data_IF_651598057379
#
_entry.id   IF_651598057379
#
_cell.length_a   1.000
_cell.length_b   1.000
_cell.length_c   1.000
_cell.angle_alpha   90.00
_cell.angle_beta   90.00
_cell.angle_gamma   90.00
#
_symmetry.space_group_name_H-M   'P 1'
#
loop_
_entity.id
_entity.type
_entity.pdbx_description
1 polymer ?
#
# COMPACT_ATOMS: atom_id res chain seq x y z
N UNK A 1 -24.44 -17.73 8.04
CA UNK A 1 -23.50 -17.37 6.74
C UNK A 1 -23.88 -15.82 6.55
N UNK A 2 -24.06 -14.69 7.28
CA UNK A 2 -24.55 -13.41 6.73
C UNK A 2 -23.93 -12.16 6.97
N UNK A 3 -22.54 -12.48 7.99
CA UNK A 3 -21.66 -11.21 8.70
C UNK A 3 -20.80 -10.27 8.04
N UNK A 4 -20.49 -10.86 6.89
CA UNK A 4 -18.71 -10.84 6.12
C UNK A 4 -18.62 -9.71 5.23
N UNK A 5 -19.62 -10.11 4.38
CA UNK A 5 -19.79 -9.31 3.31
C UNK A 5 -19.87 -7.67 3.42
N UNK A 6 -20.57 -7.59 4.73
CA UNK A 6 -21.16 -5.92 5.23
C UNK A 6 -19.73 -5.33 5.51
N UNK A 7 -19.28 -5.71 6.15
CA UNK A 7 -17.86 -4.83 7.16
C UNK A 7 -16.99 -4.71 5.56
N UNK A 8 -16.41 -5.62 4.49
CA UNK A 8 -15.64 -5.15 3.34
C UNK A 8 -16.11 -3.89 3.07
N UNK A 9 -17.41 -3.71 2.84
CA UNK A 9 -17.91 -2.50 2.19
C UNK A 9 -17.27 -0.99 3.34
N UNK A 10 -17.33 -1.19 4.46
CA UNK A 10 -17.17 -0.06 5.44
C UNK A 10 -15.56 0.39 5.58
N UNK A 11 -14.93 -0.98 5.22
CA UNK A 11 -13.54 -0.89 5.37
C UNK A 11 -12.75 -0.54 3.93
N UNK A 12 -13.41 -1.21 2.76
CA UNK A 12 -12.84 -1.43 1.50
C UNK A 12 -13.44 0.18 0.46
N UNK A 13 -13.81 1.14 1.29
CA UNK A 13 -14.34 2.24 0.44
C UNK A 13 -13.51 3.55 1.08
N UNK A 14 -12.84 3.58 2.31
CA UNK A 14 -11.49 4.14 2.46
C UNK A 14 -10.32 3.78 2.10
N UNK A 15 -9.77 3.07 1.26
CA UNK A 15 -8.14 3.40 0.85
C UNK A 15 -8.85 4.29 -0.65
N UNK A 16 -9.17 5.44 -0.65
CA UNK A 16 -9.16 6.26 -1.70
C UNK A 16 -7.44 6.96 -1.57
N UNK A 17 -7.18 5.86 -2.37
CA UNK A 17 -5.65 6.17 -3.37
C UNK A 17 -5.68 7.21 -4.35
N UNK A 18 -5.49 8.46 -3.11
CA UNK A 18 -5.02 9.53 -4.25
C UNK A 18 -3.51 9.43 -4.27
N UNK A 19 -2.81 8.64 -5.46
CA UNK A 19 -1.56 9.10 -5.72
C UNK A 19 -1.18 9.70 -6.69
N UNK A 20 -2.45 10.49 -7.67
CA UNK A 20 -2.25 11.01 -8.53
C UNK A 20 -2.42 12.86 -8.17
N UNK A 21 -1.00 13.44 -8.65
CA UNK A 21 -1.25 14.87 -8.58
C UNK A 21 -0.15 15.78 -7.87
N UNK A 22 0.75 15.43 -8.10
CA UNK A 22 1.53 17.52 -7.77
C UNK A 22 2.96 17.19 -8.47
N UNK A 23 2.69 16.31 -9.93
CA UNK A 23 3.71 16.17 -10.34
C UNK A 23 3.93 17.26 -11.75
N UNK A 24 3.38 18.03 -11.49
CA UNK A 24 3.67 19.80 -12.41
C UNK A 24 4.49 20.84 -11.69
N UNK A 25 5.84 20.96 -11.61
CA UNK A 25 6.42 22.30 -10.73
C UNK A 25 7.17 22.58 -11.91
N UNK A 26 7.37 23.51 -12.61
CA UNK A 26 7.55 24.21 -13.52
C UNK A 26 9.43 24.34 -13.53
N UNK A 27 10.17 24.26 -14.28
CA UNK A 27 11.75 24.70 -14.51
C UNK A 27 12.13 25.66 -13.94
N UNK A 28 11.43 26.57 -12.88
CA UNK A 28 11.96 27.70 -12.32
C UNK A 28 12.64 28.38 -10.70
N UNK A 29 13.33 27.53 -10.12
CA UNK A 29 13.69 27.36 -8.72
C UNK A 29 14.62 27.59 -8.73
N UNK A 30 15.25 28.79 -7.30
CA UNK A 30 16.79 28.49 -6.98
C UNK A 30 16.97 27.78 -5.72
N UNK A 31 16.08 26.51 -6.13
CA UNK A 31 16.24 25.53 -5.39
C UNK A 31 16.88 24.47 -5.23
N UNK A 32 18.40 24.57 -5.12
CA UNK A 32 19.34 22.97 -5.23
C UNK A 32 18.55 21.72 -4.98
N UNK A 33 17.84 20.80 -5.83
CA UNK A 33 17.61 19.60 -5.78
C UNK A 33 17.90 18.73 -6.28
N UNK A 34 18.78 17.64 -5.93
CA UNK A 34 19.57 16.73 -6.71
C UNK A 34 19.14 16.19 -7.78
N UNK A 35 18.78 16.29 -8.97
CA UNK A 35 18.35 15.62 -10.06
C UNK A 35 18.54 13.80 -9.58
N UNK A 36 19.04 13.16 -9.27
CA UNK A 36 18.92 11.64 -8.59
C UNK A 36 17.85 11.91 -7.33
N UNK A 37 17.54 12.96 -6.52
CA UNK A 37 16.39 12.84 -5.68
C UNK A 37 15.48 12.61 -5.94
N UNK A 38 15.06 13.69 -7.44
CA UNK A 38 13.94 13.69 -7.95
C UNK A 38 13.48 12.47 -9.01
N UNK A 39 14.84 11.44 -9.89
CA UNK A 39 14.67 10.49 -10.39
C UNK A 39 13.98 9.11 -8.94
N UNK A 40 14.27 9.41 -8.08
CA UNK A 40 13.91 8.32 -7.05
C UNK A 40 12.98 8.23 -7.00
N UNK A 41 12.05 9.65 -6.36
CA UNK A 41 10.86 10.10 -6.01
C UNK A 41 9.99 9.99 -7.40
N UNK A 42 10.26 9.57 -8.50
CA UNK A 42 9.23 9.20 -9.69
C UNK A 42 9.15 8.17 -9.46
N UNK A 43 10.47 7.49 -9.54
CA UNK A 43 10.40 5.95 -9.65
C UNK A 43 9.69 5.25 -8.41
N UNK A 44 9.59 5.72 -7.37
CA UNK A 44 8.94 5.47 -6.03
C UNK A 44 7.67 5.56 -6.24
N UNK A 45 6.64 6.76 -7.11
CA UNK A 45 5.42 7.24 -7.30
C UNK A 45 5.58 6.10 -7.80
N UNK A 46 5.93 5.48 -9.27
CA UNK A 46 5.36 4.34 -10.35
C UNK A 46 5.01 3.16 -9.86
N UNK A 47 6.22 2.81 -8.79
CA UNK A 47 6.05 1.22 -7.82
C UNK A 47 4.75 1.31 -7.08
N UNK A 48 4.75 2.39 -6.46
CA UNK A 48 3.81 2.60 -5.30
C UNK A 48 2.23 3.08 -5.98
N UNK A 49 2.15 3.15 -7.01
CA UNK A 49 1.19 3.33 -7.97
C UNK A 49 0.62 1.86 -8.18
N UNK A 50 1.59 1.29 -8.69
CA UNK A 50 1.35 -0.26 -8.75
C UNK A 50 1.12 -1.58 -8.00
N UNK A 51 1.57 -0.98 -6.38
CA UNK A 51 1.06 -1.57 -4.93
C UNK A 51 -0.21 -1.31 -4.48
N UNK A 52 -0.38 -0.22 -5.37
CA UNK A 52 -2.38 0.04 -4.98
C UNK A 52 -3.16 -0.39 -5.61
N UNK A 53 -2.64 -0.03 -7.08
CA UNK A 53 -3.68 -1.11 -7.73
C UNK A 53 -3.57 -2.60 -7.59
N UNK A 54 -2.22 -3.23 -6.93
CA UNK A 54 -2.61 -4.60 -6.86
C UNK A 54 -3.21 -4.95 -5.99
N UNK A 55 -3.28 -3.66 -4.46
CA UNK A 55 -4.25 -4.39 -3.45
C UNK A 55 -5.57 -4.12 -3.64
N UNK A 56 -5.66 -2.97 -4.83
CA UNK A 56 -7.13 -3.33 -5.52
C UNK A 56 -7.90 -4.38 -6.25
N UNK A 57 -6.90 -4.64 -6.78
CA UNK A 57 -7.44 -6.08 -7.70
C UNK A 57 -7.23 -7.08 -6.77
N UNK A 58 -6.63 -7.05 -5.42
CA UNK A 58 -6.89 -8.18 -4.46
C UNK A 58 -8.33 -8.04 -3.89
N UNK A 59 -8.68 -6.92 -3.76
CA UNK A 59 -10.06 -6.84 -2.72
C UNK A 59 -10.90 -7.15 -3.74
N UNK A 60 -10.66 -6.47 -4.80
CA UNK A 60 -11.35 -6.92 -5.80
C UNK A 60 -12.12 -8.15 -6.22
N UNK A 61 -10.95 -9.55 -5.95
CA UNK A 61 -10.78 -10.95 -6.39
C UNK A 61 -11.56 -11.47 -4.46
N UNK A 62 -11.19 -10.48 -3.60
CA UNK A 62 -11.69 -10.85 -2.22
C UNK A 62 -13.06 -10.97 -2.90
N UNK A 63 -14.15 -10.33 -3.29
CA UNK A 63 -15.65 -10.14 -3.40
C UNK A 63 -15.78 -11.49 -4.28
N UNK A 64 -15.01 -11.44 -5.24
CA UNK A 64 -15.33 -12.58 -6.41
C UNK A 64 -15.68 -14.09 -6.01
N UNK A 65 -14.30 -14.26 -5.19
CA UNK A 65 -13.96 -15.64 -3.66
C UNK A 65 -15.27 -15.57 -2.86
N UNK A 66 -15.85 -14.86 -2.68
CA UNK A 66 -17.13 -14.27 -1.50
C UNK A 66 -18.58 -15.01 -2.10
N UNK A 67 -18.27 -14.28 -3.81
CA UNK A 67 -19.64 -14.98 -4.13
C UNK A 67 -19.21 -16.42 -4.96
N UNK A 68 -18.29 -16.89 -5.15
CA UNK A 68 -17.91 -18.20 -5.56
C UNK A 68 -18.07 -18.96 -4.24
N UNK A 69 -17.96 -19.11 -3.12
CA UNK A 69 -17.82 -19.41 -2.08
C UNK A 69 -19.32 -19.68 -1.70
N UNK A 70 -20.32 -18.68 -1.64
CA UNK A 70 -21.65 -18.63 -1.22
C UNK A 70 -22.31 -19.57 -2.80
N UNK A 71 -22.08 -19.47 -4.04
CA UNK A 71 -22.48 -20.31 -4.98
C UNK A 71 -21.98 -21.81 -4.61
N UNK A 72 -20.72 -22.44 -3.85
CA UNK A 72 -20.45 -23.36 -3.93
C UNK A 72 -19.64 -23.81 -4.88
N UNK A 73 -18.93 -22.82 -5.57
CA UNK A 73 -18.24 -22.92 -6.97
C UNK A 73 -16.60 -23.13 -6.20
N UNK A 74 -16.10 -23.97 -5.95
CA UNK A 74 -15.25 -23.51 -4.98
C UNK A 74 -13.60 -23.97 -5.66
N UNK A 75 -13.69 -24.38 -6.44
CA UNK A 75 -12.68 -25.12 -7.58
C UNK A 75 -12.43 -23.35 -8.35
N UNK A 76 -13.49 -22.96 -8.78
CA UNK A 76 -13.20 -21.21 -9.37
C UNK A 76 -12.70 -20.19 -8.17
N UNK A 77 -13.13 -20.40 -7.11
CA UNK A 77 -12.68 -19.94 -5.78
C UNK A 77 -11.18 -19.87 -5.13
N UNK A 78 -11.00 -21.77 -5.52
CA UNK A 78 -9.13 -21.85 -5.26
C UNK A 78 -8.71 -21.43 -6.08
N UNK A 79 -8.92 -21.09 -7.69
CA UNK A 79 -8.14 -20.68 -8.73
C UNK A 79 -7.58 -19.53 -8.75
N UNK A 80 -8.41 -18.99 -8.18
CA UNK A 80 -8.43 -17.56 -7.35
C UNK A 80 -7.82 -16.98 -6.54
N UNK A 81 -7.92 -17.72 -5.35
CA UNK A 81 -6.96 -17.41 -4.47
C UNK A 81 -5.75 -17.74 -4.58
N UNK A 82 -4.86 -18.62 -5.08
CA UNK A 82 -3.81 -19.35 -5.92
C UNK A 82 -3.30 -17.86 -6.60
N UNK A 83 -4.35 -17.64 -7.08
CA UNK A 83 -2.99 -16.32 -8.39
C UNK A 83 -3.28 -15.08 -6.86
N UNK A 84 -4.28 -15.07 -6.36
CA UNK A 84 -3.92 -14.10 -4.98
C UNK A 84 -2.81 -14.44 -4.37
N UNK A 85 -2.34 -15.68 -3.75
CA UNK A 85 -0.98 -15.76 -3.34
C UNK A 85 0.31 -15.68 -3.78
N UNK A 86 0.28 -15.81 -5.07
CA UNK A 86 1.22 -15.73 -6.07
C UNK A 86 1.06 -14.06 -6.12
N UNK A 87 0.33 -13.10 -6.24
CA UNK A 87 0.12 -11.38 -6.26
C UNK A 87 0.67 -11.08 -4.69
N UNK A 88 0.56 -11.79 -3.51
CA UNK A 88 1.66 -11.20 -2.58
C UNK A 88 2.85 -11.54 -2.71
N UNK A 89 3.45 -11.75 -3.09
CA UNK A 89 4.44 -12.16 -3.62
C UNK A 89 5.28 -10.65 -4.22
N UNK A 90 4.57 -10.50 -5.37
CA UNK A 90 4.96 -9.62 -6.18
C UNK A 90 4.82 -8.06 -5.67
N UNK A 91 3.84 -8.14 -4.71
CA UNK A 91 3.42 -7.20 -3.92
C UNK A 91 4.70 -6.46 -3.00
N UNK A 92 5.17 -7.86 -1.95
CA UNK A 92 5.77 -7.45 -1.09
C UNK A 92 7.26 -7.11 -2.23
N UNK A 93 7.60 -7.33 -2.99
CA UNK A 93 9.05 -7.48 -4.11
C UNK A 93 8.49 -5.74 -4.16
N UNK A 94 7.56 -5.40 -4.62
CA UNK A 94 7.17 -3.80 -4.88
C UNK A 94 7.26 -3.17 -3.87
N UNK A 95 7.31 -3.43 -2.16
CA UNK A 95 7.33 -2.76 -1.24
C UNK A 95 8.53 -2.40 -1.19
N UNK A 96 9.29 -4.05 -1.19
CA UNK A 96 11.10 -3.52 -0.84
C UNK A 96 11.77 -2.70 -1.98
N UNK A 97 11.03 -2.67 -3.39
CA UNK A 97 12.01 -2.06 -3.93
C UNK A 97 11.38 -0.44 -3.64
N UNK A 98 10.30 -0.16 -3.56
CA UNK A 98 9.96 0.81 -3.03
C UNK A 98 10.64 1.81 -1.71
N UNK A 99 10.85 1.16 -0.60
CA UNK A 99 12.02 1.11 0.43
C UNK A 99 13.60 1.47 -0.13
N UNK A 100 13.87 0.70 -1.36
CA UNK A 100 15.02 0.99 -1.95
C UNK A 100 15.36 2.66 -2.50
N UNK A 101 14.10 3.27 -3.04
CA UNK A 101 13.90 4.43 -3.62
C UNK A 101 14.00 5.22 -2.71
N UNK A 102 13.10 5.41 -1.33
CA UNK A 102 13.26 5.86 -0.21
C UNK A 102 14.85 6.01 0.60
N UNK A 103 15.33 4.74 0.32
CA UNK A 103 16.67 4.98 0.90
C UNK A 103 17.66 5.80 -0.21
N UNK A 104 17.77 5.97 -1.42
CA UNK A 104 18.00 6.40 -1.99
C UNK A 104 18.18 8.24 -1.49
N UNK A 105 16.83 8.52 -1.95
CA UNK A 105 16.67 9.63 -1.43
C UNK A 105 16.54 10.79 -0.02
N UNK A 106 17.25 9.49 0.86
CA UNK A 106 17.25 9.79 2.24
C UNK A 106 19.05 9.88 2.42
N UNK A 107 19.90 9.42 1.40
CA UNK A 107 21.19 9.56 1.19
C UNK A 107 21.62 11.10 0.27
N UNK A 108 20.38 11.45 0.04
CA UNK A 108 20.76 12.95 -0.71
C UNK A 108 19.69 14.06 0.04
N UNK A 109 19.20 13.70 1.09
CA UNK A 109 18.75 14.64 2.00
C UNK A 109 19.70 15.71 2.51
N UNK A 110 21.04 15.64 2.72
CA UNK A 110 21.81 16.67 2.80
C UNK A 110 21.94 17.74 1.80
N UNK A 111 21.90 17.15 0.73
CA UNK A 111 21.78 18.48 -0.47
C UNK A 111 20.97 19.09 -0.90
N UNK A 112 20.11 18.99 -0.32
CA UNK A 112 18.82 19.74 -0.66
C UNK A 112 18.66 21.12 0.02
N UNK A 113 18.56 22.51 -0.40
CA UNK A 113 18.50 23.75 0.13
C UNK A 113 16.71 23.99 -0.45
N UNK A 114 16.37 24.95 0.38
CA UNK A 114 16.78 25.73 1.92
C UNK A 114 16.71 24.58 2.87
N UNK A 115 17.39 24.62 4.01
CA UNK A 115 16.82 23.82 5.20
C UNK A 115 16.20 23.61 5.34
N UNK A 116 14.70 24.54 5.80
CA UNK A 116 13.42 23.83 5.53
C UNK A 116 12.57 22.99 4.37
N UNK A 117 12.95 23.09 3.76
CA UNK A 117 12.81 22.20 2.47
C UNK A 117 13.01 20.26 2.51
N UNK A 118 14.74 20.37 3.37
CA UNK A 118 15.48 18.98 3.97
C UNK A 118 14.61 18.66 4.96
N UNK A 119 14.20 19.50 5.30
CA UNK A 119 13.54 19.01 6.88
C UNK A 119 11.90 18.34 6.39
N UNK A 120 11.40 18.92 5.63
CA UNK A 120 10.31 18.74 4.98
C UNK A 120 10.47 16.83 4.38
N UNK A 121 11.33 17.21 3.52
CA UNK A 121 11.67 16.17 2.97
C UNK A 121 12.44 14.65 3.88
N UNK A 122 12.79 14.83 5.04
CA UNK A 122 12.85 14.05 6.30
C UNK A 122 12.20 13.19 7.12
N UNK A 123 11.28 14.56 7.17
CA UNK A 123 9.60 13.98 7.42
C UNK A 123 8.77 13.34 6.77
N UNK A 124 8.83 13.52 5.56
CA UNK A 124 7.97 12.80 4.38
C UNK A 124 8.98 11.23 4.36
N UNK A 125 9.99 10.95 4.34
CA UNK A 125 10.66 9.58 3.87
C UNK A 125 10.74 9.30 4.94
N UNK A 126 10.81 9.93 6.50
CA UNK A 126 10.59 8.70 7.67
C UNK A 126 8.92 8.61 8.01
N UNK A 127 7.98 8.99 7.64
CA UNK A 127 6.59 8.78 7.52
C UNK A 127 6.35 7.48 6.64
N UNK A 128 6.98 7.58 5.16
CA UNK A 128 6.82 6.47 4.12
C UNK A 128 7.36 5.44 4.34
N UNK A 129 8.55 5.38 5.00
CA UNK A 129 9.62 4.36 5.42
C UNK A 129 8.45 3.18 6.91
N UNK A 130 7.97 4.52 7.26
CA UNK A 130 6.78 3.59 8.68
C UNK A 130 5.87 2.94 7.75
N UNK A 131 5.14 3.51 6.93
CA UNK A 131 4.50 2.92 5.73
C UNK A 131 4.80 1.73 5.63
N UNK A 132 5.71 1.81 4.52
CA UNK A 132 6.01 0.38 4.01
C UNK A 132 6.26 -0.83 5.34
N UNK A 133 6.66 -0.59 6.38
CA UNK A 133 6.76 -1.38 7.28
C UNK A 133 5.35 -2.15 7.47
N UNK A 134 4.49 -0.91 7.67
CA UNK A 134 2.60 -1.54 7.49
C UNK A 134 2.20 -2.26 5.98
N UNK A 135 3.03 -1.87 4.88
CA UNK A 135 2.63 -2.27 4.10
C UNK A 135 2.96 -3.63 3.78
N UNK A 136 3.77 -3.59 4.13
CA UNK A 136 4.67 -5.72 4.75
C UNK A 136 3.79 -6.24 5.32
N UNK A 137 3.58 -5.31 6.72
CA UNK A 137 2.70 -6.86 7.43
C UNK A 137 1.03 -6.45 6.75
N UNK A 138 0.62 -6.03 6.49
CA UNK A 138 -0.54 -6.06 5.78
C UNK A 138 -0.44 -7.18 4.32
N UNK A 139 0.42 -7.03 3.78
CA UNK A 139 0.67 -7.86 2.61
C UNK A 139 0.82 -9.20 3.38
N UNK A 140 1.46 -10.06 4.52
CA UNK A 140 1.94 -11.02 4.95
C UNK A 140 0.26 -11.53 5.70
N UNK A 141 -0.69 -10.78 6.30
CA UNK A 141 -1.74 -10.70 6.85
C UNK A 141 -2.86 -11.38 5.55
N UNK A 142 -2.75 -10.66 4.73
CA UNK A 142 -3.89 -11.18 3.09
C UNK A 142 -3.08 -12.28 2.62
N UNK A 143 -1.41 -12.44 2.83
CA UNK A 143 -1.47 -13.83 2.52
C UNK A 143 -1.90 -14.85 3.15
N UNK A 144 -1.73 -14.68 4.78
CA UNK A 144 -2.32 -15.50 5.57
C UNK A 144 -3.92 -15.77 5.87
N UNK A 145 -4.67 -14.90 4.98
CA UNK A 145 -5.94 -14.69 5.06
C UNK A 145 -6.16 -15.54 3.81
N UNK A 146 -5.37 -15.84 2.38
CA UNK A 146 -5.54 -16.00 1.17
C UNK A 146 -5.40 -17.70 1.78
N UNK A 147 -4.07 -18.38 2.24
CA UNK A 147 -4.05 -19.52 2.92
C UNK A 147 -5.14 -19.78 3.57
N UNK A 148 -5.36 -19.18 4.55
CA UNK A 148 -6.94 -19.82 4.95
C UNK A 148 -8.33 -20.14 4.26
N UNK A 149 -8.42 -19.29 3.14
CA UNK A 149 -9.60 -19.93 2.68
C UNK A 149 -8.95 -21.35 1.62
N UNK A 150 -7.59 -20.89 1.09
CA UNK A 150 -7.36 -22.01 0.47
C UNK A 150 -7.48 -23.13 1.38
N UNK A 151 -7.61 -23.30 1.84
CA UNK A 151 -7.59 -24.40 3.60
C UNK A 151 -9.35 -24.67 3.48
N UNK A 152 -9.79 -23.85 3.75
CA UNK A 152 -11.35 -24.06 3.46
C UNK A 152 -11.82 -24.56 2.75
N UNK A 153 -11.14 -24.38 1.39
CA UNK A 153 -11.81 -24.88 0.06
C UNK A 153 -11.71 -26.20 -0.04
N UNK A 154 -10.18 -26.24 0.25
CA UNK A 154 -9.53 -27.94 0.06
C UNK A 154 -10.18 -28.70 0.81
N UNK A 155 -10.70 -28.17 1.93
CA UNK A 155 -11.54 -29.10 3.47
C UNK A 155 -10.66 -29.37 4.01
N UNK A 156 -9.19 -29.23 3.68
CA UNK A 156 -8.16 -29.28 5.25
C UNK A 156 -8.47 -28.28 6.57
N UNK A 157 -9.37 -27.23 6.78
CA UNK A 157 -9.96 -26.61 7.25
C UNK A 157 -11.52 -25.90 7.40
N UNK A 158 -12.27 -26.93 7.41
CA UNK A 158 -13.28 -26.48 7.21
C UNK A 158 -14.60 -25.70 7.75
N UNK A 159 -13.98 -25.05 9.02
CA UNK A 159 -14.16 -24.48 10.42
C UNK A 159 -13.56 -23.06 9.88
N UNK A 160 -12.97 -22.60 8.83
CA UNK A 160 -12.08 -21.57 8.64
C UNK A 160 -12.77 -20.22 9.21
N UNK A 161 -13.89 -19.54 9.76
CA UNK A 161 -14.35 -18.70 9.85
C UNK A 161 -13.93 -17.71 10.63
N UNK A 162 -13.44 -18.31 12.31
CA UNK A 162 -13.07 -17.71 13.34
C UNK A 162 -11.89 -17.26 12.99
N UNK A 163 -10.91 -18.10 12.65
CA UNK A 163 -9.55 -17.67 11.83
C UNK A 163 -9.01 -16.96 11.23
N UNK A 164 -10.69 -16.47 10.05
CA UNK A 164 -10.29 -15.76 8.90
C UNK A 164 -10.52 -14.13 10.07
N UNK A 165 -11.55 -14.79 10.89
CA UNK A 165 -12.38 -12.93 11.55
C UNK A 165 -11.38 -12.46 12.28
N UNK A 166 -10.32 -12.98 12.95
CA UNK A 166 -9.60 -12.86 13.32
C UNK A 166 -8.16 -12.24 12.44
N UNK A 167 -7.87 -12.51 11.64
CA UNK A 167 -7.32 -11.65 10.58
C UNK A 167 -8.37 -10.71 9.79
N UNK A 168 -8.96 -10.71 9.74
CA UNK A 168 -9.65 -9.44 9.09
C UNK A 168 -9.62 -8.17 10.17
N UNK A 169 -9.72 -8.30 11.50
CA UNK A 169 -9.25 -7.59 12.19
C UNK A 169 -7.91 -6.99 12.22
N UNK A 170 -6.99 -7.70 12.38
CA UNK A 170 -5.76 -7.15 12.51
C UNK A 170 -5.63 -6.58 10.86
N UNK A 171 -6.03 -6.98 9.73
CA UNK A 171 -5.77 -6.38 8.53
C UNK A 171 -6.52 -4.96 8.30
N UNK A 172 -7.63 -4.60 9.12
CA UNK A 172 -8.20 -3.49 9.43
C UNK A 172 -7.44 -2.29 10.66
N UNK A 173 -6.62 -2.93 11.24
CA UNK A 173 -5.64 -2.75 12.35
C UNK A 173 -4.87 -1.60 11.17
N UNK A 174 -4.15 -2.79 10.60
CA UNK A 174 -2.95 -2.38 9.66
C UNK A 174 -3.50 -0.72 8.92
N UNK A 175 -4.84 -1.13 8.15
CA UNK A 175 -5.40 -0.27 7.48
C UNK A 175 -5.17 1.39 7.92
N UNK A 176 -5.96 1.22 9.09
CA UNK A 176 -5.92 2.42 10.18
C UNK A 176 -4.20 3.38 9.59
N UNK A 177 -3.50 1.89 10.56
CA UNK A 177 -2.12 2.88 10.58
C UNK A 177 -1.59 3.12 9.37
N UNK A 178 -1.75 2.86 8.04
CA UNK A 178 -1.34 3.17 6.59
C UNK A 178 -2.00 4.06 6.26
N UNK A 179 -3.59 4.97 6.77
CA UNK A 179 -3.78 5.75 6.33
C UNK A 179 -3.21 6.86 7.22
N UNK A 180 -2.83 6.81 8.30
CA UNK A 180 -1.62 7.79 9.16
C UNK A 180 -0.91 8.00 8.96
N UNK A 181 -0.16 6.86 8.62
CA UNK A 181 1.36 7.30 8.12
C UNK A 181 1.17 7.99 6.37
N UNK A 182 -0.04 7.18 5.69
CA UNK A 182 0.16 8.11 4.04
C UNK A 182 -0.26 9.52 4.47
N UNK A 183 -1.28 9.85 5.22
CA UNK A 183 -1.81 11.38 5.54
C UNK A 183 -0.30 12.30 5.91
N UNK A 184 0.30 11.62 7.14
CA UNK A 184 1.53 12.40 7.14
C UNK A 184 2.42 12.99 6.35
N UNK A 185 2.68 11.71 5.23
CA UNK A 185 3.69 11.36 4.29
C UNK A 185 2.79 12.58 3.56
N UNK A 186 1.90 12.83 2.98
CA UNK A 186 1.21 13.68 1.79
C UNK A 186 1.37 15.08 1.99
N UNK A 187 1.32 15.42 3.65
CA UNK A 187 1.24 16.83 4.34
C UNK A 187 2.47 17.65 4.37
N UNK A 188 3.53 16.44 4.76
CA UNK A 188 4.95 16.68 4.65
C UNK A 188 5.71 16.88 3.07
N UNK A 189 5.34 16.30 2.55
CA UNK A 189 5.54 16.09 1.03
C UNK A 189 4.94 17.47 -0.26
N UNK A 190 3.77 17.57 0.33
CA UNK A 190 2.88 18.68 -0.24
C UNK A 190 3.56 20.26 0.08
N UNK A 191 3.95 20.41 1.18
CA UNK A 191 4.78 21.55 2.12
C UNK A 191 6.44 21.43 1.70
N UNK A 192 7.18 20.12 1.56
CA UNK A 192 7.91 20.32 0.70
C UNK A 192 7.95 20.82 -0.87
N UNK A 193 6.55 20.33 -1.55
CA UNK A 193 6.57 21.19 -3.02
C UNK A 193 6.53 22.34 -2.97
N UNK A 194 5.60 22.91 -1.73
CA UNK A 194 5.33 24.74 -1.83
C UNK A 194 6.37 25.12 -1.31
N UNK A 195 7.35 24.64 -0.83
CA UNK A 195 8.73 25.23 -0.85
C UNK A 195 9.50 25.24 -1.51
N UNK A 196 9.61 24.64 -2.30
CA UNK A 196 10.20 24.22 -3.63
C UNK A 196 9.58 25.06 -4.78
N UNK A 197 8.11 24.92 -5.02
CA UNK A 197 7.57 25.49 -6.06
C UNK A 197 6.92 26.69 -5.97
N UNK A 198 7.08 27.46 -4.60
CA UNK A 198 6.68 29.05 -4.46
C UNK A 198 7.79 29.86 -4.75
N UNK A 199 7.61 30.50 -5.94
CA UNK A 199 7.75 31.69 -6.29
C UNK A 199 6.44 32.49 -6.49
#
# INVERSE_FOLDING_TARGET
>A
MKKWSLWMYVGGSTLVVVIIGAFLISKQSSVEIPEEFSAARDQGAIIASRVVSSYRDSLTNLQFIAELDRAHEWDEALRIVRAELNRGDFIRADVIQLSSQLERMARLLTDIQPERARLMATEAISSEVALMSRLLSYNALLVQFFETLQQKFEGSLPNADEAMQALLVKINEEVQAINVFNERFQQAFAEFDRIVGNK
#
